data_IF_645176633459
#
_entry.id   IF_645176633459
#
_cell.length_a   1.000
_cell.length_b   1.000
_cell.length_c   1.000
_cell.angle_alpha   90.00
_cell.angle_beta   90.00
_cell.angle_gamma   90.00
#
_symmetry.space_group_name_H-M   'P 1'
#
loop_
_entity.id
_entity.type
_entity.pdbx_description
1 polymer ?
#
# COMPACT_ATOMS: atom_id res chain seq x y z
N UNK A 1 13.79 -12.22 -6.08
CA UNK A 1 12.68 -11.46 -4.83
C UNK A 1 12.79 -9.97 -4.74
N UNK A 2 13.54 -8.91 -4.87
CA UNK A 2 13.38 -7.62 -4.89
C UNK A 2 12.77 -7.10 -6.12
N UNK A 3 13.29 -7.69 -7.41
CA UNK A 3 11.91 -7.56 -8.76
C UNK A 3 10.90 -7.63 -8.62
N UNK A 4 10.27 -9.05 -7.01
CA UNK A 4 8.66 -9.04 -7.60
C UNK A 4 8.35 -8.40 -6.78
N UNK A 5 9.39 -7.53 -5.45
CA UNK A 5 8.20 -6.73 -4.72
C UNK A 5 8.38 -5.85 -5.17
N UNK A 6 9.81 -5.27 -6.08
CA UNK A 6 9.26 -3.83 -6.86
C UNK A 6 8.26 -3.46 -7.81
N UNK A 7 8.13 -4.90 -8.79
CA UNK A 7 6.82 -5.18 -9.67
C UNK A 7 5.24 -5.01 -9.20
N UNK A 8 5.11 -5.82 -7.68
CA UNK A 8 4.28 -5.87 -6.74
C UNK A 8 3.70 -4.49 -6.34
N UNK A 9 4.95 -3.92 -5.53
CA UNK A 9 4.91 -2.32 -5.30
C UNK A 9 3.99 -1.68 -6.51
N UNK A 10 4.26 -1.70 -7.96
CA UNK A 10 4.01 -0.79 -8.40
C UNK A 10 2.67 -1.33 -9.04
N UNK A 11 2.42 -2.50 -9.03
CA UNK A 11 0.92 -2.92 -9.56
C UNK A 11 0.08 -1.91 -8.32
N UNK A 12 0.72 -2.65 -7.32
CA UNK A 12 -0.33 -1.87 -6.43
C UNK A 12 -0.63 -0.20 -6.06
N UNK A 13 0.18 -0.09 -6.20
CA UNK A 13 0.42 1.77 -6.21
C UNK A 13 -0.42 2.24 -7.77
N UNK A 14 -0.10 1.12 -8.67
CA UNK A 14 -0.94 2.12 -9.81
C UNK A 14 -2.88 2.07 -9.85
N UNK A 15 -2.68 0.42 -9.08
CA UNK A 15 -3.96 0.20 -8.94
C UNK A 15 -4.43 1.36 -7.67
N UNK A 16 -4.04 1.61 -6.68
CA UNK A 16 -4.43 2.47 -5.74
C UNK A 16 -4.66 3.70 -6.47
N UNK A 17 -3.73 4.21 -7.32
CA UNK A 17 -3.72 5.57 -8.03
C UNK A 17 -5.28 5.35 -8.41
N UNK A 18 -5.50 4.43 -9.38
CA UNK A 18 -6.77 3.95 -10.30
C UNK A 18 -8.07 4.20 -9.55
N UNK A 19 -8.03 3.86 -8.17
CA UNK A 19 -9.01 4.14 -7.12
C UNK A 19 -9.45 5.41 -6.88
N UNK A 20 -8.18 6.06 -6.68
CA UNK A 20 -8.76 7.66 -6.24
C UNK A 20 -9.22 8.59 -7.24
N UNK A 21 -8.57 7.56 -8.32
CA UNK A 21 -9.03 8.50 -9.69
C UNK A 21 -10.64 8.26 -9.80
N UNK A 22 -10.50 6.57 -9.75
CA UNK A 22 -12.36 6.64 -10.05
C UNK A 22 -13.28 6.80 -9.09
N UNK A 23 -12.82 7.16 -8.23
CA UNK A 23 -13.37 8.15 -6.57
C UNK A 23 -13.99 9.76 -7.02
N UNK A 24 -12.80 10.13 -8.04
CA UNK A 24 -12.90 11.54 -8.23
C UNK A 24 -13.72 11.81 -10.08
N UNK A 25 -14.01 11.28 -10.70
CA UNK A 25 -13.96 10.79 -12.05
C UNK A 25 -15.87 11.74 -11.76
N UNK A 26 -16.68 10.91 -10.84
CA UNK A 26 -17.98 12.05 -11.12
C UNK A 26 -17.59 13.43 -10.60
N UNK A 27 -16.67 14.49 -10.05
CA UNK A 27 -16.70 15.76 -10.19
C UNK A 27 -16.53 16.48 -11.34
N UNK A 28 -15.48 15.72 -12.19
CA UNK A 28 -15.65 16.37 -13.43
C UNK A 28 -16.68 15.75 -14.51
N UNK A 29 -17.72 15.58 -13.66
CA UNK A 29 -18.88 15.33 -14.54
C UNK A 29 -20.30 16.09 -13.86
N UNK A 30 -19.93 17.51 -13.27
CA UNK A 30 -20.74 18.11 -12.31
C UNK A 30 -21.32 17.10 -11.42
N UNK A 31 -21.31 15.78 -11.12
CA UNK A 31 -21.59 14.94 -9.68
C UNK A 31 -21.05 15.27 -8.56
N UNK A 32 -21.96 15.65 -7.38
CA UNK A 32 -20.98 15.67 -6.40
C UNK A 32 -20.35 14.27 -5.71
N UNK A 33 -19.02 14.69 -5.32
CA UNK A 33 -18.69 13.43 -4.50
C UNK A 33 -19.24 13.15 -2.45
N UNK A 34 -20.02 11.94 -2.27
CA UNK A 34 -20.60 11.45 -1.54
C UNK A 34 -19.89 12.35 0.08
N UNK A 35 -19.97 13.68 0.49
CA UNK A 35 -19.46 14.04 2.11
C UNK A 35 -19.66 13.08 2.54
N UNK A 36 -18.92 12.23 3.75
CA UNK A 36 -19.75 11.75 4.64
C UNK A 36 -20.38 12.26 5.97
N UNK A 37 -20.05 13.31 5.96
CA UNK A 37 -20.05 14.57 6.82
C UNK A 37 -21.30 15.88 6.26
N UNK A 38 -21.69 16.06 5.08
CA UNK A 38 -22.75 16.74 5.21
C UNK A 38 -21.94 18.12 4.17
N UNK A 39 -20.94 18.37 4.45
CA UNK A 39 -20.62 19.60 3.94
C UNK A 39 -19.61 19.44 2.87
N UNK A 40 -19.56 19.85 2.15
CA UNK A 40 -18.47 20.33 0.75
C UNK A 40 -17.55 21.52 1.52
N UNK A 41 -16.16 20.87 1.88
CA UNK A 41 -15.25 21.46 1.97
C UNK A 41 -15.17 22.82 1.22
N UNK A 42 -15.12 24.37 1.94
CA UNK A 42 -14.77 25.42 1.16
C UNK A 42 -13.18 26.31 1.27
N UNK A 43 -12.63 25.32 2.25
CA UNK A 43 -11.33 25.73 2.37
C UNK A 43 -10.27 24.57 2.03
N UNK A 44 -9.13 24.67 1.25
CA UNK A 44 -7.82 23.95 1.13
C UNK A 44 -7.40 23.05 2.83
N UNK A 45 -7.34 23.74 3.90
CA UNK A 45 -7.32 23.69 5.22
C UNK A 45 -7.93 22.70 5.45
N UNK A 46 -9.25 22.47 5.38
CA UNK A 46 -10.60 21.58 5.88
C UNK A 46 -10.15 19.93 5.36
N UNK A 47 -9.53 19.77 4.20
CA UNK A 47 -8.98 18.72 3.83
C UNK A 47 -7.59 18.48 3.77
N UNK A 48 -6.64 19.39 4.42
CA UNK A 48 -5.01 19.00 4.80
C UNK A 48 -4.88 18.11 5.16
N UNK A 49 -5.42 17.53 6.45
CA UNK A 49 -5.16 16.16 6.55
C UNK A 49 -5.07 15.25 5.92
N UNK A 50 -6.05 15.22 4.84
CA UNK A 50 -6.35 13.84 4.07
C UNK A 50 -5.04 14.36 3.34
N UNK A 51 -4.78 15.57 2.69
CA UNK A 51 -3.88 15.32 1.42
C UNK A 51 -2.58 14.81 1.88
N UNK A 52 -1.97 15.01 3.28
CA UNK A 52 -0.86 14.56 3.77
C UNK A 52 -0.78 13.52 3.94
N UNK A 53 -2.19 12.77 4.84
CA UNK A 53 -2.14 11.12 4.43
C UNK A 53 -1.98 10.26 2.95
N UNK A 54 -2.43 11.22 2.54
CA UNK A 54 -2.84 10.46 0.49
C UNK A 54 -1.06 10.62 0.43
N UNK A 55 -0.46 11.83 0.14
CA UNK A 55 1.29 12.19 0.29
C UNK A 55 1.87 10.67 0.57
N UNK A 56 1.47 11.13 2.34
CA UNK A 56 2.56 10.30 2.96
C UNK A 56 1.97 8.34 2.22
N UNK A 57 0.79 8.02 2.16
CA UNK A 57 0.54 6.66 2.08
C UNK A 57 0.94 6.51 0.69
N UNK A 58 1.38 7.15 -0.49
CA UNK A 58 2.11 7.23 -1.63
C UNK A 58 3.82 7.29 -1.67
N UNK A 59 3.89 8.09 -0.83
CA UNK A 59 5.58 8.19 -0.65
C UNK A 59 5.94 6.78 -0.33
N UNK A 60 5.37 6.25 1.11
CA UNK A 60 5.72 5.51 1.56
C UNK A 60 6.34 4.22 0.80
N UNK A 61 5.90 3.74 0.22
CA UNK A 61 5.85 2.42 -0.57
C UNK A 61 7.13 3.14 -1.96
N UNK A 62 6.88 4.31 -2.33
CA UNK A 62 7.94 4.20 -3.58
C UNK A 62 9.35 4.55 -2.65
N UNK A 63 9.56 4.96 -1.40
CA UNK A 63 10.69 5.08 -0.69
C UNK A 63 11.33 3.74 -0.44
N UNK A 64 9.89 3.01 -0.11
CA UNK A 64 10.26 1.11 0.14
C UNK A 64 10.91 0.39 -1.11
N UNK A 65 10.64 0.81 -2.45
CA UNK A 65 11.07 0.29 -3.97
C UNK A 65 12.54 0.61 -3.67
N UNK A 66 12.48 2.09 -3.38
CA UNK A 66 13.58 2.79 -3.39
C UNK A 66 14.99 2.08 -2.20
N UNK A 67 14.13 1.73 -1.19
CA UNK A 67 15.36 1.48 -0.58
C UNK A 67 15.67 -0.45 -0.69
N UNK A 68 14.85 -0.90 -1.72
CA UNK A 68 15.24 -2.50 -2.10
C UNK A 68 16.46 -2.35 -3.25
N UNK A 69 16.70 -1.38 -3.56
CA UNK A 69 17.93 -0.93 -4.77
C UNK A 69 19.39 -0.94 -4.16
N UNK A 70 19.11 -0.47 -3.11
CA UNK A 70 20.22 -0.13 -1.99
C UNK A 70 20.38 -0.31 -0.55
N UNK A 71 19.38 -1.46 -0.50
CA UNK A 71 19.77 -2.06 1.11
C UNK A 71 19.35 -3.12 1.37
N UNK A 72 19.95 -4.19 1.82
CA UNK A 72 20.01 -5.85 2.03
C UNK A 72 20.26 -6.10 3.11
N UNK A 73 20.23 -4.95 4.23
CA UNK A 73 20.50 -5.25 5.73
C UNK A 73 19.09 -5.95 6.26
N UNK A 74 19.50 -6.98 7.19
CA UNK A 74 18.26 -8.08 7.80
C UNK A 74 17.16 -7.02 7.93
N UNK A 75 18.01 -5.66 8.85
CA UNK A 75 17.04 -4.50 9.52
C UNK A 75 15.83 -4.09 8.55
N UNK A 76 16.46 -3.75 7.10
CA UNK A 76 15.54 -2.89 6.82
C UNK A 76 14.71 -4.04 5.99
N UNK A 77 15.01 -5.70 5.39
CA UNK A 77 13.93 -6.53 5.34
C UNK A 77 12.68 -6.83 6.38
N UNK A 78 12.99 -6.73 7.88
CA UNK A 78 12.16 -6.71 8.76
C UNK A 78 11.47 -5.50 8.79
N UNK A 79 11.97 -4.21 8.33
CA UNK A 79 10.70 -3.20 8.58
C UNK A 79 10.32 -2.91 7.19
N UNK A 80 10.55 -3.54 6.16
CA UNK A 80 9.94 -4.06 4.82
C UNK A 80 8.52 -4.77 5.06
N UNK A 81 8.82 -5.95 5.62
CA UNK A 81 7.64 -6.62 5.78
C UNK A 81 6.49 -6.18 6.73
N UNK A 82 6.85 -5.50 7.98
CA UNK A 82 6.19 -4.61 8.82
C UNK A 82 5.26 -3.46 7.94
N UNK A 83 5.98 -3.00 6.76
CA UNK A 83 5.30 -2.03 6.24
C UNK A 83 4.57 -2.52 5.14
N UNK A 84 4.74 -3.70 4.73
CA UNK A 84 3.68 -4.61 3.64
C UNK A 84 2.66 -5.09 4.49
N UNK A 85 2.59 -5.37 5.59
CA UNK A 85 1.43 -5.96 6.69
C UNK A 85 0.60 -4.49 6.99
N UNK A 86 1.33 -3.57 7.22
CA UNK A 86 0.11 -2.55 8.03
C UNK A 86 -0.36 -1.79 7.05
N UNK A 87 -0.16 -2.05 5.57
CA UNK A 87 -0.50 -1.63 4.48
C UNK A 87 -1.70 -2.95 3.86
N UNK A 88 -1.06 -4.30 4.09
CA UNK A 88 -2.50 -4.97 3.87
C UNK A 88 -3.99 -4.79 5.24
N UNK A 89 -3.01 -4.45 6.16
CA UNK A 89 -4.33 -4.23 7.29
C UNK A 89 -5.06 -2.74 6.84
N UNK A 90 -4.59 -1.71 6.59
CA UNK A 90 -5.21 -0.47 5.75
C UNK A 90 -6.57 -0.67 4.77
N UNK A 91 -5.65 -1.52 3.73
CA UNK A 91 -6.78 -1.51 2.89
C UNK A 91 -7.91 -2.85 3.04
N UNK A 92 -7.87 -3.25 3.75
CA UNK A 92 -8.56 -4.44 4.16
C UNK A 92 -9.51 -3.50 5.02
N UNK A 93 -8.81 -2.68 5.95
CA UNK A 93 -10.01 -1.53 6.68
C UNK A 93 -10.66 -0.98 5.54
N UNK A 94 -10.00 -0.30 4.14
CA UNK A 94 -11.01 0.37 3.36
C UNK A 94 -11.49 -0.45 2.65
N UNK A 95 -11.20 -1.89 2.49
CA UNK A 95 -12.63 -2.28 1.71
C UNK A 95 -13.97 -2.48 2.83
N UNK A 96 -13.52 -2.59 3.61
CA UNK A 96 -14.61 -2.76 4.81
C UNK A 96 -15.29 -1.60 4.73
N UNK A 97 -14.84 -0.35 4.60
CA UNK A 97 -15.37 1.04 4.79
C UNK A 97 -16.61 0.79 3.17
N UNK A 98 -16.00 0.55 2.12
CA UNK A 98 -16.26 0.42 0.80
C UNK A 98 -17.60 0.66 0.69
N UNK A 99 -17.59 -0.82 1.32
CA UNK A 99 -18.55 -1.93 1.04
C UNK A 99 -19.92 -1.20 2.37
N UNK A 100 -19.56 -0.20 3.27
CA UNK A 100 -20.21 0.14 4.22
C UNK A 100 -21.25 1.57 3.93
N UNK A 101 -20.61 2.23 2.37
CA UNK A 101 -21.25 3.39 2.23
C UNK A 101 -22.06 3.01 1.33
N UNK A 102 -23.47 3.67 1.60
CA UNK A 102 -24.79 3.35 0.49
C UNK A 102 -24.72 4.84 -0.46
N UNK A 103 -24.77 4.29 -1.89
CA UNK A 103 -24.87 3.08 -2.37
C UNK A 103 -23.61 2.73 -2.67
N UNK A 104 -23.94 1.08 -2.87
CA UNK A 104 -22.15 0.75 -2.70
C UNK A 104 -21.78 0.54 -3.95
N UNK A 105 -21.05 1.49 -4.53
CA UNK A 105 -19.77 1.60 -5.55
C UNK A 105 -18.82 0.33 -5.88
N UNK A 106 -19.87 -0.87 -6.34
CA UNK A 106 -18.74 -1.85 -6.63
C UNK A 106 -18.01 -2.06 -7.40
N UNK A 107 -17.41 -1.49 -8.30
CA UNK A 107 -16.82 -0.89 -9.06
C UNK A 107 -15.27 -0.51 -8.56
N UNK A 108 -15.74 0.14 -7.55
CA UNK A 108 -14.55 0.68 -6.26
C UNK A 108 -14.22 -0.85 -5.85
N UNK A 109 -15.47 -1.23 -4.94
CA UNK A 109 -15.07 -2.72 -3.83
C UNK A 109 -14.61 -3.29 -4.54
N UNK A 110 -14.88 -3.86 -5.62
CA UNK A 110 -14.04 -5.07 -7.13
C UNK A 110 -12.18 -4.19 -6.81
N UNK A 111 -12.06 -3.45 -7.13
CA UNK A 111 -10.86 -3.19 -6.98
C UNK A 111 -10.51 -3.18 -6.16
N UNK A 112 -10.53 -2.59 -4.99
CA UNK A 112 -10.30 -2.78 -3.72
C UNK A 112 -9.57 -3.82 -3.21
N UNK A 113 -10.30 -4.87 -3.69
CA UNK A 113 -10.81 -6.38 -3.43
C UNK A 113 -9.36 -6.77 -4.17
N UNK A 114 -9.27 -6.47 -5.54
CA UNK A 114 -8.01 -7.37 -6.04
C UNK A 114 -6.84 -6.41 -5.38
N UNK A 115 -6.78 -5.09 -4.83
CA UNK A 115 -5.46 -4.15 -4.33
C UNK A 115 -5.39 -5.04 -2.98
N UNK A 116 -6.28 -5.77 -2.04
CA UNK A 116 -6.19 -6.61 -0.74
C UNK A 116 -5.34 -7.73 -1.45
N UNK A 117 -5.88 -8.45 -2.53
CA UNK A 117 -5.12 -10.05 -2.98
C UNK A 117 -3.47 -9.20 -3.43
N UNK A 118 -3.25 -8.10 -4.05
CA UNK A 118 -1.91 -8.11 -4.41
C UNK A 118 -1.61 -7.48 -3.12
N UNK A 119 -1.83 -7.29 -2.37
CA UNK A 119 -1.03 -7.26 -0.88
C UNK A 119 -0.49 -7.90 0.05
N UNK A 120 -1.61 -8.95 -0.22
CA UNK A 120 -1.21 -10.25 0.51
C UNK A 120 0.01 -11.08 -0.06
N UNK A 121 0.11 -10.87 -1.51
CA UNK A 121 1.09 -11.26 -2.79
C UNK A 121 2.42 -10.16 -2.09
N UNK A 122 2.14 -8.87 -2.06
CA UNK A 122 3.73 -8.58 -1.09
C UNK A 122 4.24 -8.86 -0.13
N UNK A 123 3.14 -9.66 1.04
CA UNK A 123 3.64 -9.97 2.03
C UNK A 123 3.73 -11.26 2.13
N UNK A 124 3.73 -11.87 0.89
CA UNK A 124 3.64 -12.96 1.07
C UNK A 124 5.70 -13.10 0.51
N UNK A 125 5.83 -12.69 -0.68
CA UNK A 125 7.05 -12.11 -0.99
C UNK A 125 8.00 -11.45 -0.27
N UNK A 126 7.62 -10.53 0.22
CA UNK A 126 8.45 -9.91 1.94
C UNK A 126 8.53 -10.89 2.64
N UNK A 127 7.93 -11.67 3.06
CA UNK A 127 8.23 -12.60 4.69
C UNK A 127 9.25 -14.04 3.73
N UNK A 128 9.41 -14.39 2.49
CA UNK A 128 10.30 -15.40 1.68
C UNK A 128 11.65 -14.41 1.50
N UNK A 129 11.69 -12.96 0.87
CA UNK A 129 12.87 -12.53 1.09
C UNK A 129 13.46 -12.03 2.47
N UNK A 130 12.56 -11.63 3.55
CA UNK A 130 13.30 -11.62 5.03
C UNK A 130 14.19 -12.93 5.73
N UNK A 131 13.23 -14.46 5.20
CA UNK A 131 13.60 -15.68 5.53
C UNK A 131 15.06 -15.94 4.60
N UNK A 132 15.06 -15.46 3.38
CA UNK A 132 16.27 -15.84 2.87
C UNK A 132 17.84 -15.46 3.66
N UNK A 133 17.38 -14.27 3.65
CA UNK A 133 18.32 -12.99 4.76
C UNK A 133 19.37 -14.19 6.24
N UNK A 134 18.02 -14.76 6.76
CA UNK A 134 18.16 -15.62 8.09
C UNK A 134 19.19 -16.90 7.98
N UNK A 135 19.02 -17.16 6.52
CA UNK A 135 19.34 -18.45 6.29
C UNK A 135 21.50 -18.50 5.70
N UNK A 136 21.30 -17.42 5.20
CA UNK A 136 22.86 -16.39 4.70
C UNK A 136 23.51 -16.07 5.87
N UNK A 137 22.88 -15.56 6.92
CA UNK A 137 23.80 -15.02 8.26
C UNK A 137 24.00 -16.20 9.35
N UNK A 138 23.55 -17.30 9.52
CA UNK A 138 23.72 -18.07 9.71
C UNK A 138 24.73 -19.05 9.65
N UNK A 139 24.85 -19.57 8.02
CA UNK A 139 26.17 -20.29 7.24
C UNK A 139 27.31 -19.07 7.70
N UNK A 140 27.19 -18.02 7.45
CA UNK A 140 28.35 -17.23 7.37
C UNK A 140 29.34 -17.22 9.19
N UNK A 141 28.05 -17.38 9.92
CA UNK A 141 28.62 -17.47 11.42
C UNK A 141 29.47 -18.68 11.87
N UNK A 142 28.68 -19.55 10.91
CA UNK A 142 29.74 -20.88 10.91
C UNK A 142 30.96 -21.09 10.13
N UNK A 143 31.13 -20.61 9.43
CA UNK A 143 32.00 -20.07 8.71
C UNK A 143 33.57 -18.83 9.15
N UNK A 144 33.02 -18.24 10.15
CA UNK A 144 34.09 -17.52 10.77
C UNK A 144 34.86 -18.41 12.68
N UNK A 145 34.20 -19.81 12.81
CA UNK A 145 34.49 -20.11 13.78
C UNK A 145 35.28 -21.70 13.44
N UNK A 146 35.68 -21.57 12.10
CA UNK A 146 37.02 -22.39 11.80
C UNK A 146 38.02 -21.47 10.97
#
# INVERSE_FOLDING_TARGET
>A
MADQLIALWTVFLLGTLFHTQLALIPLFHGLSVLAPHGHVATDISEISSVLWLMLAFFILPLMAMVGICFFDSRQYRLAHLWLTLVYSVLNVAHLVVDMSILPVAWYQVTLMAWLVAVGLGLNRVAYHWFRESHRQSHSQGLQSTH
#
